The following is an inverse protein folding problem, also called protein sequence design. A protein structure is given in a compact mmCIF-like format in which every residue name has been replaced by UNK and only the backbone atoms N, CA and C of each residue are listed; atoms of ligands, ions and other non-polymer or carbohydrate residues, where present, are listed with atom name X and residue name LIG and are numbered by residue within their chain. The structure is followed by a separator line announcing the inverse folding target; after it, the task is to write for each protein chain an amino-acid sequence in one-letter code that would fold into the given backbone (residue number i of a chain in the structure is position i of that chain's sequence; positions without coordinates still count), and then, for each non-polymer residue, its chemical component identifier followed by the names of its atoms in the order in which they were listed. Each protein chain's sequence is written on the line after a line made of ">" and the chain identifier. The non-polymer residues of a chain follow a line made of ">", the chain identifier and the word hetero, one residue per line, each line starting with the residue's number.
data_IF_166407214254
#
_entry.id   IF_166407214254
#
_cell.length_a   1.000
_cell.length_b   1.000
_cell.length_c   1.000
_cell.angle_alpha   90.00
_cell.angle_beta   90.00
_cell.angle_gamma   90.00
#
_symmetry.space_group_name_H-M   'P 1'
#
loop_
_entity.id
_entity.type
_entity.pdbx_description
1 polymer ?
#
# COMPACT_ATOMS: atom_id res chain seq x y z
N UNK A 1 -25.64 1.13 14.83
CA UNK A 1 -24.41 1.42 13.85
C UNK A 1 -23.58 1.09 14.42
N UNK A 2 -22.50 0.43 14.22
CA UNK A 2 -21.17 -0.39 15.00
C UNK A 2 -20.28 0.29 15.36
N UNK A 3 -20.04 1.33 16.31
CA UNK A 3 -19.11 2.05 16.50
C UNK A 3 -18.13 1.09 16.48
N UNK A 4 -17.55 -0.12 16.82
CA UNK A 4 -16.68 -1.08 16.44
C UNK A 4 -15.52 -0.96 15.30
N UNK A 5 -16.93 -0.83 14.05
CA UNK A 5 -15.46 -0.98 12.60
C UNK A 5 -15.03 0.63 12.84
N UNK A 6 -15.07 2.06 12.89
CA UNK A 6 -14.82 2.63 12.76
C UNK A 6 -13.63 2.88 13.70
N UNK A 7 -13.32 1.99 14.84
CA UNK A 7 -11.78 1.71 16.00
C UNK A 7 -11.24 0.93 15.23
N UNK A 8 -11.63 -0.16 14.54
CA UNK A 8 -11.07 -1.03 14.08
C UNK A 8 -10.27 -0.69 12.70
N UNK A 9 -11.27 -0.16 12.08
CA UNK A 9 -10.70 1.01 10.73
C UNK A 9 -8.80 2.02 11.05
N UNK A 10 -9.78 2.74 12.00
CA UNK A 10 -8.41 3.48 12.60
C UNK A 10 -7.07 2.72 13.17
N UNK A 11 -7.34 1.55 13.74
CA UNK A 11 -5.93 0.94 14.29
C UNK A 11 -5.58 0.60 12.98
N UNK A 12 -6.57 0.04 12.26
CA UNK A 12 -5.37 -0.48 10.75
C UNK A 12 -4.66 0.39 10.14
N UNK A 13 -5.25 2.06 9.87
CA UNK A 13 -4.27 2.83 9.65
C UNK A 13 -3.00 3.08 10.59
N UNK A 14 -2.99 3.10 11.58
CA UNK A 14 -2.05 2.94 12.84
C UNK A 14 -0.94 2.38 12.38
N UNK A 15 -1.24 1.21 11.90
CA UNK A 15 -0.58 0.06 11.90
C UNK A 15 -0.07 -0.03 10.74
N UNK A 16 -0.40 0.60 9.21
CA UNK A 16 0.23 1.07 8.13
C UNK A 16 1.36 1.75 8.66
N UNK A 17 0.81 3.07 9.09
CA UNK A 17 2.02 4.02 9.62
C UNK A 17 3.14 3.44 9.77
N UNK A 18 2.74 2.91 11.07
CA UNK A 18 4.10 1.96 11.78
C UNK A 18 4.83 1.38 11.18
N UNK A 19 4.04 0.23 9.93
CA UNK A 19 5.19 -0.79 8.89
C UNK A 19 5.97 0.43 7.76
N UNK A 20 5.67 1.81 7.50
CA UNK A 20 5.77 2.31 6.46
C UNK A 20 7.35 2.94 7.45
N UNK A 21 7.16 3.54 8.86
CA UNK A 21 8.31 4.05 9.57
C UNK A 21 9.48 2.62 9.26
N UNK A 22 8.87 1.25 9.86
CA UNK A 22 9.57 0.29 9.76
C UNK A 22 10.83 0.15 8.79
N UNK A 23 9.99 0.63 7.63
CA UNK A 23 10.67 -0.37 6.20
C UNK A 23 11.61 1.37 6.11
N UNK A 24 10.92 2.17 5.94
CA UNK A 24 12.08 3.59 5.88
C UNK A 24 13.18 3.38 7.08
N UNK A 25 13.66 2.99 8.30
CA UNK A 25 14.02 3.07 9.29
C UNK A 25 15.11 1.63 9.04
N UNK A 26 14.74 0.61 8.22
CA UNK A 26 15.36 -0.82 8.15
C UNK A 26 15.75 -0.87 6.80
N UNK A 27 15.19 -0.26 5.64
CA UNK A 27 15.90 -0.37 4.23
C UNK A 27 16.62 0.69 3.74
N UNK A 28 16.83 1.95 4.79
CA UNK A 28 17.45 3.25 4.02
C UNK A 28 16.74 3.69 2.80
N UNK A 29 15.44 3.57 2.67
CA UNK A 29 14.62 3.76 1.72
C UNK A 29 13.68 4.81 1.82
N UNK A 30 14.16 6.27 2.47
CA UNK A 30 14.45 7.69 2.67
C UNK A 30 13.57 8.29 1.76
N UNK A 31 13.41 7.47 0.47
CA UNK A 31 12.85 8.63 -0.69
C UNK A 31 11.74 9.65 -0.54
N UNK A 32 11.83 10.14 -1.31
CA UNK A 32 10.27 11.19 -1.74
C UNK A 32 8.96 10.31 -0.75
N UNK A 33 8.88 9.13 -2.18
CA UNK A 33 7.52 8.51 -1.59
C UNK A 33 7.41 7.69 -0.37
N UNK A 34 8.11 7.78 0.52
CA UNK A 34 8.29 6.63 1.38
C UNK A 34 8.18 8.63 2.63
N UNK A 35 8.34 9.48 2.85
CA UNK A 35 7.90 10.17 3.28
C UNK A 35 6.76 10.89 2.90
N UNK A 36 6.11 10.69 1.80
CA UNK A 36 4.71 10.90 1.34
C UNK A 36 3.80 10.04 1.65
N UNK A 37 4.38 8.84 1.84
CA UNK A 37 3.49 7.91 2.53
C UNK A 37 3.10 7.95 3.79
N UNK A 38 4.39 8.14 4.27
CA UNK A 38 4.35 8.35 5.85
C UNK A 38 3.14 9.74 6.36
N UNK A 39 3.46 10.52 5.63
CA UNK A 39 2.46 11.88 5.58
C UNK A 39 1.40 11.90 5.31
N UNK A 40 0.64 10.84 4.47
CA UNK A 40 -0.79 10.48 4.51
C UNK A 40 -1.65 9.73 5.38
N UNK A 41 -0.99 8.61 5.64
CA UNK A 41 -1.08 7.36 6.66
C UNK A 41 -0.88 8.13 8.61
N UNK A 42 -0.60 9.66 8.46
CA UNK A 42 -0.74 10.40 10.22
C UNK A 42 -1.93 10.88 9.71
N UNK A 43 -2.79 11.40 9.03
CA UNK A 43 -3.93 12.26 8.63
C UNK A 43 -4.88 11.46 8.68
N UNK A 44 -6.12 12.04 8.86
CA UNK A 44 -7.41 11.59 8.87
C UNK A 44 -8.00 12.11 7.60
N UNK A 45 -7.37 12.52 6.41
CA UNK A 45 -7.96 12.62 4.84
C UNK A 45 -7.95 11.45 3.67
N UNK A 46 -9.11 11.11 3.87
CA UNK A 46 -9.15 10.17 2.33
C UNK A 46 -8.61 11.18 1.25
N UNK A 47 -8.00 10.08 0.62
CA UNK A 47 -7.86 10.83 -0.80
C UNK A 47 -7.46 9.55 -1.47
N UNK A 48 -8.34 8.94 -3.06
CA UNK A 48 -8.67 8.27 -3.61
C UNK A 48 -7.68 7.79 -4.93
N UNK A 49 -6.89 8.52 -4.99
CA UNK A 49 -5.66 9.27 -6.04
C UNK A 49 -4.20 9.31 -5.19
N UNK A 50 -4.28 9.42 -3.93
CA UNK A 50 -3.11 9.67 -3.18
C UNK A 50 -1.83 8.28 -3.48
N UNK A 51 -2.08 7.07 -3.55
CA UNK A 51 -1.76 5.66 -4.15
C UNK A 51 -1.41 5.76 -5.44
N UNK A 52 -0.44 5.02 -5.98
CA UNK A 52 -0.59 5.14 -7.40
C UNK A 52 -0.67 3.42 -6.94
N UNK A 53 -1.98 3.26 -6.82
CA UNK A 53 -2.44 1.91 -6.95
C UNK A 53 -2.24 0.95 -7.95
N UNK A 54 -1.53 -0.43 -7.92
CA UNK A 54 -0.93 -1.03 -9.32
C UNK A 54 -2.65 -0.13 -10.49
N UNK A 55 -2.58 0.26 -10.94
CA UNK A 55 -3.60 0.00 -11.87
C UNK A 55 -3.47 -1.14 -12.30
N UNK A 56 -5.00 -1.86 -12.73
CA UNK A 56 -5.38 -2.86 -13.40
C UNK A 56 -5.46 -2.33 -14.88
N UNK A 57 -4.24 -1.73 -15.01
CA UNK A 57 -4.21 -1.87 -16.59
C UNK A 57 -3.32 -2.67 -16.80
N UNK A 58 -4.48 -3.51 -17.84
CA UNK A 58 -4.68 -5.03 -18.25
C UNK A 58 -3.07 -5.71 -18.61
N UNK A 59 -2.22 -4.92 -18.75
CA UNK A 59 -0.23 -5.61 -18.40
C UNK A 59 -0.04 -6.45 -17.22
N UNK A 60 -0.43 -7.05 -16.26
CA UNK A 60 -0.04 -8.72 -15.51
C UNK A 60 -0.91 -9.45 -16.32
N UNK A 61 0.13 -10.17 -17.09
CA UNK A 61 0.04 -11.53 -18.16
C UNK A 61 -0.16 -12.12 -16.35
N UNK A 62 -1.26 -12.87 -16.67
CA UNK A 62 -2.62 -13.87 -16.00
C UNK A 62 -1.10 -15.09 -15.66
N UNK A 63 -0.78 -15.34 -14.20
CA UNK A 63 -0.04 -16.93 -14.50
C UNK A 63 -0.13 -17.98 -15.21
N UNK A 64 -1.09 -18.06 -16.00
CA UNK A 64 -2.07 -19.35 -17.27
C UNK A 64 -0.82 -18.55 -17.88
N UNK A 65 -0.13 -17.70 -18.72
CA UNK A 65 0.56 -17.09 -19.68
C UNK A 65 1.87 -16.83 -19.56
N UNK A 66 2.32 -17.24 -18.23
CA UNK A 66 3.92 -17.46 -17.81
C UNK A 66 4.62 -18.76 -18.41
N UNK A 67 3.52 -19.67 -18.07
CA UNK A 67 3.81 -21.02 -18.23
C UNK A 67 3.66 -21.52 -19.94
N UNK A 68 3.25 -20.71 -20.37
CA UNK A 68 3.75 -21.16 -22.20
C UNK A 68 4.82 -20.77 -22.46
N UNK A 69 6.07 -20.27 -21.98
CA UNK A 69 7.62 -20.08 -22.59
C UNK A 69 8.32 -20.64 -22.26
N UNK A 70 7.98 -22.21 -21.08
CA UNK A 70 8.85 -23.15 -20.89
C UNK A 70 8.73 -24.54 -21.16
N UNK A 71 8.23 -24.60 -22.40
CA UNK A 71 7.47 -25.59 -22.81
C UNK A 71 8.43 -26.10 -24.68
N UNK A 72 9.49 -25.72 -24.78
CA UNK A 72 10.64 -26.35 -25.77
C UNK A 72 11.84 -26.58 -24.98
#
# INVERSE_FOLDING_TARGET
>A
MEPDNVVQLKEKLSQAHEVIAHLMAKAAFNGAEAHRALNYFSGDSFDRDFLPWPRYTDDRLRPDELNAANDD
#
